data_IF_720884823223
#
_entry.id   IF_720884823223
#
_cell.length_a   1.000
_cell.length_b   1.000
_cell.length_c   1.000
_cell.angle_alpha   90.00
_cell.angle_beta   90.00
_cell.angle_gamma   90.00
#
_symmetry.space_group_name_H-M   'P 1'
#
loop_
_entity.id
_entity.type
_entity.pdbx_description
1 polymer ?
#
# COMPACT_ATOMS: atom_id res chain seq x y z
N UNK A 1 1.09 -12.55 7.66
CA UNK A 1 0.68 -10.21 7.94
C UNK A 1 0.72 -9.97 9.47
N UNK A 2 1.52 -8.92 9.89
CA UNK A 2 1.70 -9.03 10.66
C UNK A 2 1.02 -7.99 11.64
N UNK A 3 0.04 -6.94 11.05
CA UNK A 3 -0.96 -5.68 11.30
C UNK A 3 -1.63 -5.42 10.21
N UNK A 4 -3.06 -4.88 10.86
CA UNK A 4 -3.95 -4.26 9.66
C UNK A 4 -4.87 -3.82 10.43
N UNK A 5 -4.98 -1.95 9.78
CA UNK A 5 -5.97 -1.43 10.07
C UNK A 5 -6.87 -1.17 9.15
N UNK A 6 -7.68 -1.73 9.74
CA UNK A 6 -9.31 -1.94 8.54
C UNK A 6 -10.06 -0.46 8.20
N UNK A 7 -10.27 -0.12 7.37
CA UNK A 7 -11.31 1.20 7.38
C UNK A 7 -12.97 0.46 7.14
N UNK A 8 -13.56 1.27 7.87
CA UNK A 8 -15.27 1.32 7.93
C UNK A 8 -15.84 1.43 6.54
N UNK A 9 -14.95 2.05 5.60
CA UNK A 9 -15.57 2.55 4.04
C UNK A 9 -15.54 1.48 3.07
N UNK A 10 -14.52 0.33 3.81
CA UNK A 10 -13.55 -0.65 2.85
C UNK A 10 -12.78 -0.41 2.67
N UNK A 11 -11.91 -1.10 2.59
CA UNK A 11 -10.01 -1.19 2.32
C UNK A 11 -9.31 -1.21 3.87
N UNK A 12 -8.42 -0.73 3.63
CA UNK A 12 -7.01 -0.60 4.86
C UNK A 12 -6.69 1.16 5.07
N UNK A 13 -6.92 1.35 5.91
CA UNK A 13 -5.92 2.29 6.63
C UNK A 13 -4.49 2.34 6.65
N UNK A 14 -3.94 0.91 7.15
CA UNK A 14 -2.71 0.62 7.21
C UNK A 14 -2.62 -0.77 6.54
N UNK A 15 -1.40 -1.54 6.39
CA UNK A 15 -1.45 -2.78 6.40
C UNK A 15 0.22 -3.36 6.55
N UNK A 16 0.63 -3.96 7.60
CA UNK A 16 1.81 -4.68 7.62
C UNK A 16 1.73 -5.86 7.35
N UNK A 17 2.94 -6.26 7.09
CA UNK A 17 2.99 -8.15 6.53
C UNK A 17 4.88 -8.03 6.14
N UNK A 18 5.14 -9.68 6.00
CA UNK A 18 6.01 -10.15 5.81
C UNK A 18 6.39 -10.44 4.50
N UNK A 19 7.27 -10.39 3.66
CA UNK A 19 7.25 -11.11 2.47
C UNK A 19 8.85 -11.81 2.46
N UNK A 20 8.43 -13.44 2.09
CA UNK A 20 9.70 -14.25 2.63
C UNK A 20 10.20 -14.95 1.29
N UNK A 21 11.52 -14.87 1.35
CA UNK A 21 11.82 -15.61 -0.46
C UNK A 21 13.17 -15.12 -0.61
N UNK A 22 14.06 -15.46 -1.29
CA UNK A 22 15.10 -15.29 -2.25
C UNK A 22 15.77 -14.01 -2.36
N UNK A 23 16.26 -12.94 -2.05
CA UNK A 23 16.55 -11.72 -2.62
C UNK A 23 15.08 -10.48 -2.43
N UNK A 24 14.33 -10.81 -2.01
CA UNK A 24 13.34 -10.71 -1.97
C UNK A 24 13.39 -8.50 -1.91
N UNK A 25 14.11 -8.29 -0.97
CA UNK A 25 14.27 -6.62 -0.62
C UNK A 25 15.50 -6.38 -1.79
N UNK A 26 15.97 -6.92 -2.53
CA UNK A 26 16.34 -6.73 -4.14
C UNK A 26 15.35 -5.84 -5.02
N UNK A 27 14.16 -6.48 -4.82
CA UNK A 27 13.37 -6.35 -6.15
C UNK A 27 12.50 -5.17 -5.52
N UNK A 28 11.70 -5.72 -4.01
CA UNK A 28 10.66 -4.71 -3.26
C UNK A 28 11.29 -3.45 -3.05
N UNK A 29 12.59 -3.08 -2.91
CA UNK A 29 13.08 -1.90 -2.44
C UNK A 29 12.76 -0.81 -3.93
N UNK A 30 12.24 -1.12 -4.93
CA UNK A 30 12.14 -0.07 -5.89
C UNK A 30 10.27 0.40 -5.88
N UNK A 31 9.64 -0.64 -4.55
CA UNK A 31 8.35 0.05 -4.77
C UNK A 31 8.02 0.87 -3.58
N UNK A 32 8.83 0.73 -2.76
CA UNK A 32 9.17 1.66 -1.60
C UNK A 32 8.66 3.20 -2.13
N UNK A 33 7.70 4.19 -1.81
CA UNK A 33 7.61 5.41 -2.65
C UNK A 33 6.22 5.82 -1.98
N UNK A 34 5.80 6.74 -2.87
CA UNK A 34 4.11 7.15 -2.99
C UNK A 34 3.45 6.63 -4.67
N UNK A 35 2.41 5.99 -4.09
CA UNK A 35 2.02 5.28 -4.96
C UNK A 35 0.30 6.07 -5.52
N UNK A 36 0.41 6.66 -6.82
CA UNK A 36 -1.03 7.49 -7.35
C UNK A 36 -1.78 7.50 -8.24
N UNK A 37 -2.85 7.01 -8.14
CA UNK A 37 -4.11 6.67 -8.54
C UNK A 37 -5.28 7.64 -8.82
N UNK A 38 -5.75 7.97 -9.84
CA UNK A 38 -6.74 8.64 -10.85
C UNK A 38 -7.80 7.98 -11.32
N UNK A 39 -9.09 8.09 -10.90
CA UNK A 39 -10.28 7.31 -11.01
C UNK A 39 -11.44 7.65 -10.79
N UNK A 40 -12.67 7.75 -11.24
CA UNK A 40 -13.69 8.10 -10.72
C UNK A 40 -14.21 6.85 -9.10
N UNK A 41 -13.87 7.42 -8.00
CA UNK A 41 -14.32 6.65 -6.88
C UNK A 41 -15.87 6.43 -6.57
N UNK A 42 -15.85 5.32 -5.81
CA UNK A 42 -17.45 4.49 -6.14
C UNK A 42 -18.28 4.92 -5.27
N UNK A 43 -17.61 6.28 -4.43
CA UNK A 43 -18.46 6.98 -3.50
C UNK A 43 -18.95 8.42 -4.60
N UNK A 44 -18.35 8.73 -5.38
CA UNK A 44 -18.88 9.66 -6.21
C UNK A 44 -20.01 9.69 -7.68
N UNK A 45 -20.80 10.41 -6.95
CA UNK A 45 -22.02 10.31 -7.87
C UNK A 45 -22.05 11.09 -8.95
N UNK A 46 -21.36 12.34 -9.49
CA UNK A 46 -20.98 12.42 -10.65
C UNK A 46 -19.89 12.20 -11.65
N UNK A 47 -19.41 11.32 -11.57
CA UNK A 47 -18.23 10.82 -12.41
C UNK A 47 -17.47 11.77 -12.55
N UNK A 48 -16.89 12.52 -11.33
CA UNK A 48 -15.61 13.47 -11.02
C UNK A 48 -13.82 12.22 -11.28
N UNK A 49 -13.14 12.94 -11.91
CA UNK A 49 -11.79 12.21 -11.44
C UNK A 49 -11.50 12.72 -10.16
N UNK A 50 -11.11 11.70 -9.10
CA UNK A 50 -10.15 12.10 -8.04
C UNK A 50 -8.84 11.14 -8.18
N UNK A 51 -7.75 12.04 -7.36
CA UNK A 51 -6.14 11.68 -7.47
C UNK A 51 -6.20 11.22 -5.96
N UNK A 52 -5.91 10.12 -5.75
CA UNK A 52 -5.36 9.44 -4.64
C UNK A 52 -3.84 8.99 -4.44
N UNK A 53 -3.03 8.87 -3.09
CA UNK A 53 -1.83 8.55 -2.95
C UNK A 53 -1.90 7.25 -1.85
N UNK A 54 -0.63 6.60 -2.04
CA UNK A 54 -1.22 5.50 -1.45
C UNK A 54 0.83 5.70 -0.87
N UNK A 55 1.39 5.23 0.57
CA UNK A 55 2.56 5.53 0.88
C UNK A 55 2.87 3.83 1.08
N UNK A 56 4.37 3.28 -0.19
CA UNK A 56 4.79 2.13 0.75
C UNK A 56 6.06 2.74 0.94
N UNK A 57 6.30 1.60 2.19
CA UNK A 57 7.75 1.61 3.10
C UNK A 57 8.31 0.03 3.33
N UNK A 58 9.30 -0.14 2.42
CA UNK A 58 10.04 -1.39 2.34
C UNK A 58 11.00 -1.29 3.21
N UNK A 59 11.56 -2.27 4.34
CA UNK A 59 12.19 -2.52 4.51
C UNK A 59 13.07 -3.83 5.16
N UNK A 60 14.06 -3.59 4.91
CA UNK A 60 14.79 -5.22 4.99
C UNK A 60 14.62 -5.74 6.43
N UNK A 61 14.21 -7.46 6.67
CA UNK A 61 13.88 -7.65 7.87
C UNK A 61 15.68 -7.69 8.71
N UNK A 62 15.69 -7.12 9.72
CA UNK A 62 17.07 -7.12 10.38
C UNK A 62 17.32 -8.60 10.93
N UNK A 63 18.45 -8.80 10.51
CA UNK A 63 19.43 -9.84 11.32
C UNK A 63 20.18 -9.39 12.74
N UNK A 64 19.78 -10.01 13.78
CA UNK A 64 20.19 -10.01 14.64
C UNK A 64 21.92 -9.82 15.00
#
# INVERSE_FOLDING_TARGET
>A
MLDSSPSEAGGFKSIEFKVEGDKVYSVMKYESGVHRVQRVPKTESQGRIQTSTATVAVLPEADD
#
